data_IF_933004812444
#
_entry.id   IF_933004812444
#
_cell.length_a   1.000
_cell.length_b   1.000
_cell.length_c   1.000
_cell.angle_alpha   90.00
_cell.angle_beta   90.00
_cell.angle_gamma   90.00
#
_symmetry.space_group_name_H-M   'P 1'
#
loop_
_entity.id
_entity.type
_entity.pdbx_description
1 polymer ?
#
# COMPACT_ATOMS: atom_id res chain seq x y z
N UNK A 1 8.91 0.26 2.14
CA UNK A 1 8.00 1.49 1.83
C UNK A 1 8.55 2.70 1.39
N UNK A 2 9.36 3.64 2.33
CA UNK A 2 9.73 5.00 1.54
C UNK A 2 11.09 4.22 0.97
N UNK A 3 12.24 3.54 1.29
CA UNK A 3 12.99 3.35 -0.11
C UNK A 3 12.64 3.38 -1.49
N UNK A 4 11.60 2.19 -1.34
CA UNK A 4 11.11 1.48 -2.72
C UNK A 4 10.38 3.05 -3.26
N UNK A 5 9.58 3.62 -2.63
CA UNK A 5 8.57 5.64 -3.29
C UNK A 5 9.73 6.20 -3.40
N UNK A 6 11.21 6.70 -3.13
CA UNK A 6 12.20 6.93 -3.45
C UNK A 6 12.51 6.53 -4.79
N UNK A 7 13.06 5.13 -4.88
CA UNK A 7 13.85 4.83 -5.87
C UNK A 7 12.70 4.36 -7.30
N UNK A 8 11.39 5.00 -6.93
CA UNK A 8 10.44 4.74 -7.99
C UNK A 8 9.82 3.84 -8.25
N UNK A 9 10.14 2.57 -7.47
CA UNK A 9 9.49 1.29 -7.67
C UNK A 9 8.30 0.83 -7.15
N UNK A 10 7.68 -0.52 -7.35
CA UNK A 10 7.09 -1.20 -6.53
C UNK A 10 7.45 -2.62 -5.04
N UNK A 11 7.05 -2.47 -4.31
CA UNK A 11 6.99 -3.67 -3.60
C UNK A 11 6.04 -4.80 -3.62
N UNK A 12 6.39 -6.23 -4.15
CA UNK A 12 5.39 -7.28 -3.61
C UNK A 12 5.09 -7.80 -2.50
N UNK A 13 3.92 -7.43 -2.00
CA UNK A 13 2.87 -7.85 -0.93
C UNK A 13 3.67 -8.98 -0.49
N UNK A 14 4.64 -10.01 -0.88
CA UNK A 14 4.96 -11.04 -0.43
C UNK A 14 6.80 -10.34 0.05
N UNK A 15 7.44 -9.73 -0.47
CA UNK A 15 8.79 -9.05 -0.53
C UNK A 15 8.51 -8.25 0.92
N UNK A 16 7.85 -7.29 0.86
CA UNK A 16 6.88 -6.24 2.14
C UNK A 16 6.75 -7.14 3.16
N UNK A 17 6.39 -8.35 3.36
CA UNK A 17 5.57 -9.17 4.49
C UNK A 17 7.46 -9.84 4.97
N UNK A 18 8.25 -10.49 3.67
CA UNK A 18 9.51 -11.09 4.26
C UNK A 18 10.34 -9.90 5.16
N UNK A 19 10.62 -8.71 4.80
CA UNK A 19 11.71 -7.42 4.53
C UNK A 19 11.05 -7.02 6.37
N UNK A 20 9.69 -6.85 6.61
CA UNK A 20 8.64 -6.52 7.62
C UNK A 20 9.13 -7.73 8.80
N UNK A 21 9.04 -8.34 8.46
CA UNK A 21 9.60 -9.90 9.57
C UNK A 21 11.01 -9.73 9.87
N UNK A 22 12.04 -9.81 9.25
CA UNK A 22 13.34 -9.58 9.32
C UNK A 22 13.62 -8.44 9.90
N UNK A 23 13.42 -7.23 9.37
CA UNK A 23 13.83 -5.74 10.29
C UNK A 23 13.06 -6.04 11.76
N UNK A 24 11.93 -6.85 12.16
CA UNK A 24 11.18 -6.62 13.37
C UNK A 24 11.78 -8.00 14.31
N UNK A 25 12.42 -8.60 13.49
CA UNK A 25 13.00 -10.18 14.23
C UNK A 25 11.55 -10.88 14.41
N UNK A 26 10.74 -11.11 13.35
CA UNK A 26 9.40 -11.86 13.60
C UNK A 26 9.12 -12.98 12.67
N UNK A 27 8.53 -13.92 12.99
CA UNK A 27 7.59 -15.02 11.96
C UNK A 27 6.62 -13.67 10.80
N UNK A 28 6.95 -14.16 9.74
CA UNK A 28 6.44 -13.85 8.32
C UNK A 28 5.05 -14.11 8.36
N UNK A 29 4.06 -13.18 8.07
CA UNK A 29 2.95 -13.72 8.03
C UNK A 29 2.32 -14.75 6.91
N UNK A 30 1.49 -15.93 7.28
CA UNK A 30 1.24 -16.94 6.32
C UNK A 30 -0.01 -16.54 5.98
N UNK A 31 0.23 -16.24 4.21
CA UNK A 31 -0.70 -15.70 3.24
C UNK A 31 -1.51 -16.99 2.98
N UNK A 32 -1.65 -18.37 3.23
CA UNK A 32 -2.31 -19.07 3.12
C UNK A 32 -3.41 -19.47 4.53
N UNK A 33 -3.53 -18.27 5.26
CA UNK A 33 -4.31 -17.78 6.51
C UNK A 33 -5.20 -16.36 6.00
N UNK A 34 -6.02 -16.77 5.84
CA UNK A 34 -7.17 -15.25 5.77
C UNK A 34 -6.72 -14.28 7.03
N UNK A 35 -6.58 -14.61 8.27
CA UNK A 35 -6.32 -13.82 9.32
C UNK A 35 -5.04 -13.74 9.44
N UNK A 36 -3.84 -14.13 8.61
CA UNK A 36 -2.54 -13.13 8.55
C UNK A 36 -2.46 -12.69 7.43
N UNK A 37 -3.42 -12.52 6.42
CA UNK A 37 -3.34 -11.57 5.17
C UNK A 37 -4.28 -10.55 5.50
N UNK A 38 -5.18 -10.41 6.45
CA UNK A 38 -6.40 -9.53 6.95
C UNK A 38 -4.96 -8.58 8.07
N UNK A 39 -4.34 -9.66 8.64
CA UNK A 39 -3.21 -9.00 9.51
C UNK A 39 -2.33 -7.87 8.97
N UNK A 40 -1.59 -8.38 7.88
CA UNK A 40 -0.82 -7.20 6.96
C UNK A 40 -1.24 -6.39 6.46
N UNK A 41 -2.78 -6.15 5.96
CA UNK A 41 -3.49 -5.19 5.38
C UNK A 41 -4.23 -4.52 6.29
N UNK A 42 -4.31 -5.21 7.55
CA UNK A 42 -4.60 -3.81 8.64
C UNK A 42 -3.02 -3.01 9.27
N UNK A 43 -2.11 -3.82 8.99
CA UNK A 43 -0.47 -3.37 9.05
C UNK A 43 -0.16 -2.19 8.58
N UNK A 44 -0.88 -1.85 7.06
CA UNK A 44 -0.21 -1.18 6.46
C UNK A 44 -1.51 -0.23 6.30
N UNK A 45 -2.70 -0.67 6.80
CA UNK A 45 -3.83 0.54 7.19
C UNK A 45 -3.45 1.92 8.00
N UNK A 46 -2.36 1.07 9.06
CA UNK A 46 -2.27 1.86 10.27
C UNK A 46 -0.87 2.58 10.18
N UNK A 47 -0.25 2.19 9.31
CA UNK A 47 0.83 3.03 8.59
C UNK A 47 0.59 4.02 8.17
N UNK A 48 -0.17 3.97 7.23
CA UNK A 48 -0.97 4.57 5.86
C UNK A 48 -1.60 5.92 7.00
N UNK A 49 -2.65 5.18 8.11
CA UNK A 49 -3.18 6.60 8.88
C UNK A 49 -1.92 7.76 9.85
N UNK A 50 -0.78 6.85 10.14
CA UNK A 50 0.03 7.38 11.05
C UNK A 50 1.13 8.51 10.13
N UNK A 51 0.93 8.25 8.85
CA UNK A 51 1.28 9.53 7.94
C UNK A 51 0.63 10.42 8.05
N UNK A 52 1.18 11.83 8.49
CA UNK A 52 0.92 12.73 8.71
C UNK A 52 0.01 13.31 7.52
N UNK A 53 0.55 12.64 6.25
CA UNK A 53 0.18 12.99 4.69
C UNK A 53 -0.77 12.31 4.15
N UNK A 54 -1.23 11.21 4.66
CA UNK A 54 -2.12 10.49 4.54
C UNK A 54 -3.51 11.22 3.82
N UNK A 55 -3.60 12.71 3.75
CA UNK A 55 -4.62 13.19 3.12
C UNK A 55 -4.28 13.42 1.59
N UNK A 56 -2.79 13.26 1.19
CA UNK A 56 -2.79 13.63 0.35
C UNK A 56 -2.70 12.52 -0.83
N UNK A 57 -1.80 11.60 -0.43
CA UNK A 57 -1.29 10.43 -0.76
C UNK A 57 -1.67 9.26 0.23
N UNK A 58 -1.42 8.19 -0.30
CA UNK A 58 -1.27 6.76 0.52
C UNK A 58 0.26 6.18 0.37
N UNK A 59 0.81 5.96 1.25
CA UNK A 59 2.37 5.35 1.04
C UNK A 59 2.21 4.21 0.68
N UNK A 60 0.91 3.11 1.05
CA UNK A 60 1.27 1.76 1.04
C UNK A 60 0.33 1.34 -0.91
N UNK A 61 0.62 2.85 -1.63
CA UNK A 61 0.30 2.89 -3.01
C UNK A 61 1.45 1.85 -3.81
N UNK A 62 2.49 1.84 -3.27
CA UNK A 62 3.34 1.22 -3.89
C UNK A 62 3.69 -0.21 -3.89
N UNK A 63 2.98 -0.96 -3.01
CA UNK A 63 2.68 -2.22 -2.59
C UNK A 63 1.97 -3.06 -3.53
N UNK A 64 2.13 -4.23 -4.13
CA UNK A 64 1.52 -4.82 -5.12
C UNK A 64 1.35 -6.15 -5.05
N UNK A 65 0.24 -6.47 -5.71
CA UNK A 65 -0.10 -8.04 -5.47
C UNK A 65 0.63 -8.67 -6.84
N UNK A 66 1.46 -9.90 -6.44
CA UNK A 66 2.12 -10.59 -7.37
C UNK A 66 1.14 -11.20 -8.90
N UNK A 67 -0.16 -11.45 -8.40
CA UNK A 67 -1.18 -11.73 -9.53
C UNK A 67 -1.96 -10.47 -10.25
N UNK A 68 -1.68 -9.28 -9.86
CA UNK A 68 -2.47 -7.71 -9.90
C UNK A 68 -1.87 -7.03 -10.55
N UNK A 69 -2.21 -6.06 -11.60
CA UNK A 69 -1.24 -5.02 -12.41
C UNK A 69 -1.47 -3.81 -10.94
N UNK A 70 -2.17 -4.02 -9.38
CA UNK A 70 -2.38 -2.92 -8.87
C UNK A 70 -2.30 -3.78 -7.03
N UNK A 71 -2.45 -2.61 -6.35
CA UNK A 71 -2.69 -2.71 -5.13
C UNK A 71 -4.03 -4.24 -4.55
N UNK A 72 -3.87 -4.56 -3.46
CA UNK A 72 -4.96 -5.49 -2.98
C UNK A 72 -6.42 -4.67 -2.64
N UNK A 73 -7.60 -5.20 -2.33
CA UNK A 73 -8.59 -4.68 -2.29
C UNK A 73 -8.75 -3.78 -1.27
N UNK A 74 -8.25 -4.10 -0.01
CA UNK A 74 -7.71 -3.62 1.10
C UNK A 74 -7.32 -1.96 0.84
N UNK A 75 -6.77 -1.85 -0.02
CA UNK A 75 -6.22 -0.59 -0.10
C UNK A 75 -7.59 0.29 -0.62
N UNK A 76 -8.14 -0.55 -1.39
CA UNK A 76 -9.28 0.43 -2.16
C UNK A 76 -10.07 0.89 -0.65
N UNK A 77 -10.41 -0.21 -0.19
CA UNK A 77 -11.83 -0.10 0.81
C UNK A 77 -10.85 1.25 2.18
N UNK A 78 -9.59 0.68 2.40
CA UNK A 78 -8.61 1.96 2.99
C UNK A 78 -9.02 3.55 2.43
N UNK A 79 -9.07 3.32 0.98
CA UNK A 79 -8.85 4.83 0.27
C UNK A 79 -10.45 5.40 0.34
N UNK A 80 -11.62 4.61 0.59
CA UNK A 80 -12.73 4.70 0.53
C UNK A 80 -13.69 5.35 1.85
N UNK A 81 -12.44 4.70 3.05
CA UNK A 81 -12.78 4.73 4.11
C UNK A 81 -12.08 6.42 4.78
N UNK A 82 -11.06 6.59 4.00
CA UNK A 82 -10.60 7.91 3.84
C UNK A 82 -10.93 8.85 3.15
N UNK A 83 -12.07 8.82 2.20
CA UNK A 83 -12.66 9.77 1.84
C UNK A 83 -11.59 10.38 0.66
N UNK A 84 -10.75 9.79 -0.06
CA UNK A 84 -9.90 9.66 -1.10
C UNK A 84 -10.85 8.75 -2.39
N UNK A 85 -11.44 8.13 -2.57
CA UNK A 85 -12.22 7.53 -3.38
C UNK A 85 -13.61 7.02 -3.02
N UNK A 86 -14.40 7.33 -4.03
CA UNK A 86 -16.03 7.69 -4.05
C UNK A 86 -16.39 5.55 -3.68
N UNK A 87 -17.21 5.65 -2.79
CA UNK A 87 -17.95 3.83 -2.38
C UNK A 87 -18.26 3.56 -3.91
N UNK A 88 -17.85 2.56 -4.11
CA UNK A 88 -18.45 1.48 -5.35
C UNK A 88 -18.06 2.11 -6.52
N UNK A 89 -16.63 2.71 -7.06
CA UNK A 89 -16.37 2.88 -7.75
C UNK A 89 -16.03 1.60 -8.96
N UNK A 90 -15.85 2.23 -10.03
CA UNK A 90 -15.50 1.20 -10.97
C UNK A 90 -13.96 0.34 -10.90
N UNK A 91 -13.98 -0.58 -11.48
CA UNK A 91 -12.37 -0.86 -11.65
C UNK A 91 -11.18 -0.43 -12.58
N UNK A 92 -11.68 0.64 -13.53
CA UNK A 92 -10.80 1.02 -13.94
C UNK A 92 -10.96 2.91 -13.21
N UNK A 93 -11.85 3.09 -12.66
CA UNK A 93 -11.40 4.26 -11.55
C UNK A 93 -10.91 4.19 -10.39
N UNK A 94 -10.61 2.59 -10.05
CA UNK A 94 -10.26 2.21 -8.63
C UNK A 94 -8.10 2.56 -9.30
N UNK A 95 -8.09 1.66 -11.03
CA UNK A 95 -6.84 1.72 -11.30
C UNK A 95 -6.33 3.43 -11.79
N UNK A 96 -7.40 3.84 -11.94
CA UNK A 96 -6.71 5.22 -12.24
C UNK A 96 -6.19 6.23 -10.91
N UNK A 97 -7.28 5.76 -9.87
CA UNK A 97 -6.97 6.39 -8.34
C UNK A 97 -5.82 5.63 -7.98
N UNK A 98 -5.57 4.07 -7.91
CA UNK A 98 -4.03 3.99 -7.79
C UNK A 98 -2.78 4.84 -8.20
N UNK A 99 -3.01 4.38 -9.55
CA UNK A 99 -1.92 5.20 -10.27
C UNK A 99 -1.74 6.54 -10.08
N UNK A 100 -2.76 7.28 -10.10
CA UNK A 100 -2.63 8.52 -9.38
C UNK A 100 -1.64 8.72 -7.96
N UNK A 101 -2.01 7.48 -6.82
CA UNK A 101 -1.54 7.93 -5.59
C UNK A 101 -0.20 7.26 -5.60
N UNK A 102 0.08 6.29 -6.77
CA UNK A 102 1.53 5.85 -6.78
C UNK A 102 2.00 6.74 -7.16
N UNK A 103 1.92 7.85 -7.83
CA UNK A 103 2.53 9.29 -8.65
C UNK A 103 2.81 9.91 -7.82
N UNK A 104 2.11 10.56 -6.82
CA UNK A 104 1.82 11.21 -5.35
C UNK A 104 3.32 11.01 -4.69
N UNK A 105 2.92 9.82 -4.46
CA UNK A 105 4.07 9.14 -3.21
C UNK A 105 5.16 8.83 -4.03
N UNK A 106 5.58 8.79 -5.04
CA UNK A 106 6.73 9.08 -5.59
C UNK A 106 7.57 10.37 -5.98
N UNK A 107 6.32 11.38 -6.39
CA UNK A 107 6.94 12.85 -6.48
C UNK A 107 7.08 13.55 -4.85
N UNK A 108 6.60 13.23 -3.80
CA UNK A 108 6.65 13.51 -2.51
C UNK A 108 8.38 13.05 -2.17
N UNK A 109 8.70 11.64 -2.29
CA UNK A 109 9.78 10.93 -1.67
C UNK A 109 10.81 11.56 -2.63
N UNK A 110 10.88 11.39 -3.62
CA UNK A 110 11.71 11.91 -4.52
C UNK A 110 12.62 13.69 -4.78
N UNK A 111 11.65 14.30 -4.14
CA UNK A 111 11.97 15.83 -3.85
C UNK A 111 12.48 15.98 -2.10
N UNK A 112 12.62 14.79 -1.30
CA UNK A 112 13.13 15.26 -0.32
C UNK A 112 14.87 14.33 -0.31
N UNK A 113 15.49 14.92 -0.98
CA UNK A 113 17.00 14.60 -1.26
C UNK A 113 17.46 16.28 -0.84
#
# INVERSE_FOLDING_TARGET
MVHTARRQEWILYSDLNREVSEDADTVPFDFSRDTDRAALGTLLADIVKADLLHSRFMVSSVVKLSASDGPGDGFYSLAENLGHLEAGASEDRKFEFWVEQLKLTHDHYRRRV
#
